data_IF_353574593591
#
_entry.id   IF_353574593591
#
_cell.length_a   1.000
_cell.length_b   1.000
_cell.length_c   1.000
_cell.angle_alpha   90.00
_cell.angle_beta   90.00
_cell.angle_gamma   90.00
#
_symmetry.space_group_name_H-M   'P 1'
#
loop_
_entity.id
_entity.type
_entity.pdbx_description
1 polymer ?
#
# COMPACT_ATOMS: atom_id res chain seq x y z
N UNK A 1 20.91 -29.05 -6.13
CA UNK A 1 20.23 -28.51 -5.02
C UNK A 1 19.69 -27.28 -5.04
N UNK A 2 18.23 -26.90 -6.04
CA UNK A 2 17.90 -25.28 -6.20
C UNK A 2 16.42 -26.01 -6.67
N UNK A 3 16.04 -25.77 -5.75
CA UNK A 3 14.28 -25.98 -5.50
C UNK A 3 13.53 -25.61 -4.41
N UNK A 4 13.47 -24.12 -4.12
CA UNK A 4 12.65 -23.59 -2.89
C UNK A 4 12.55 -21.81 -3.07
N UNK A 5 12.22 -21.63 -4.35
CA UNK A 5 12.31 -20.17 -4.73
C UNK A 5 11.17 -19.85 -4.88
N UNK A 6 10.15 -21.41 -5.61
CA UNK A 6 8.55 -20.38 -6.67
C UNK A 6 7.35 -20.08 -5.83
N UNK A 7 7.28 -20.23 -4.67
CA UNK A 7 6.11 -20.50 -3.71
C UNK A 7 5.41 -19.60 -3.25
N UNK A 8 6.13 -18.09 -3.21
CA UNK A 8 5.18 -16.89 -3.16
C UNK A 8 4.43 -16.21 -3.69
N UNK A 9 4.86 -16.45 -5.01
CA UNK A 9 4.17 -15.22 -6.13
C UNK A 9 2.83 -15.52 -6.52
N UNK A 10 1.76 -16.94 -6.32
CA UNK A 10 0.97 -17.40 -6.53
C UNK A 10 -0.17 -17.12 -5.65
N UNK A 11 0.09 -16.70 -4.16
CA UNK A 11 -0.83 -16.88 -2.94
C UNK A 11 -1.76 -15.67 -2.94
N UNK A 12 -1.31 -14.72 -3.68
CA UNK A 12 -1.92 -12.98 -3.56
C UNK A 12 -2.94 -13.19 -4.98
N UNK A 13 -2.66 -13.72 -5.89
CA UNK A 13 -3.88 -13.46 -6.78
C UNK A 13 -4.72 -14.83 -6.73
N UNK A 14 -4.81 -15.16 -5.72
CA UNK A 14 -6.42 -16.08 -5.44
C UNK A 14 -7.19 -15.34 -4.57
N UNK A 15 -7.17 -14.27 -4.05
CA UNK A 15 -7.40 -13.46 -2.94
C UNK A 15 -8.48 -12.62 -3.17
N UNK A 16 -8.19 -12.25 -4.87
CA UNK A 16 -9.21 -11.09 -5.72
C UNK A 16 -9.87 -12.33 -6.08
N UNK A 17 -10.51 -12.72 -6.51
CA UNK A 17 -11.15 -13.64 -7.22
C UNK A 17 -12.56 -14.43 -5.92
N UNK A 18 -12.30 -14.26 -4.83
CA UNK A 18 -13.44 -14.93 -3.61
C UNK A 18 -14.34 -13.62 -3.59
N UNK A 19 -14.34 -12.67 -4.07
CA UNK A 19 -14.95 -11.24 -3.32
C UNK A 19 -16.25 -10.67 -4.52
N UNK A 20 -16.13 -11.53 -5.65
CA UNK A 20 -17.12 -11.43 -6.61
C UNK A 20 -18.35 -11.58 -6.59
N UNK A 21 -19.02 -12.74 -5.40
CA UNK A 21 -20.08 -13.52 -4.96
C UNK A 21 -20.83 -13.20 -3.62
N UNK A 22 -20.62 -11.99 -3.17
CA UNK A 22 -21.50 -11.63 -2.10
C UNK A 22 -22.60 -10.52 -2.44
N UNK A 23 -24.05 -11.14 -2.06
CA UNK A 23 -25.28 -10.74 -2.48
C UNK A 23 -25.56 -9.17 -1.61
N UNK A 24 -25.70 -7.76 -2.08
CA UNK A 24 -26.33 -6.97 -1.12
C UNK A 24 -25.19 -6.00 0.23
N UNK A 25 -23.90 -5.87 -0.24
CA UNK A 25 -23.28 -4.50 0.50
C UNK A 25 -23.84 -3.36 0.35
N UNK A 26 -24.11 -2.52 1.37
CA UNK A 26 -24.60 -1.23 1.34
C UNK A 26 -23.33 -0.41 0.52
N UNK A 27 -23.90 0.11 -0.32
CA UNK A 27 -23.33 1.50 -1.49
C UNK A 27 -22.75 2.61 -0.31
N UNK A 28 -21.54 2.08 0.51
CA UNK A 28 -21.04 2.91 1.34
C UNK A 28 -20.06 3.85 0.84
N UNK A 29 -19.39 2.96 -0.63
CA UNK A 29 -18.54 3.87 -0.92
C UNK A 29 -18.17 4.91 -2.55
N UNK A 30 -19.53 5.37 -2.00
CA UNK A 30 -19.64 5.87 -3.39
C UNK A 30 -19.40 7.51 -2.47
N UNK A 31 -19.09 7.56 -1.68
CA UNK A 31 -18.93 8.97 -0.69
C UNK A 31 -17.52 9.00 0.25
N UNK A 32 -16.93 8.12 0.03
CA UNK A 32 -15.64 8.27 0.60
C UNK A 32 -14.50 9.64 0.15
N UNK A 33 -14.28 10.81 1.15
CA UNK A 33 -13.46 11.77 0.13
C UNK A 33 -11.87 11.47 -0.49
N UNK A 34 -11.39 12.24 -0.54
CA UNK A 34 -9.63 12.01 -1.04
C UNK A 34 -9.17 11.98 0.23
N UNK A 35 -7.98 11.22 0.65
CA UNK A 35 -7.27 11.01 1.67
C UNK A 35 -6.14 11.61 1.83
N UNK A 36 -5.58 12.51 3.11
CA UNK A 36 -4.15 12.86 2.63
C UNK A 36 -3.49 11.56 3.99
N UNK A 37 -3.15 10.11 3.88
CA UNK A 37 -2.74 9.13 4.26
C UNK A 37 -1.08 9.53 5.20
N UNK A 38 -0.78 9.15 6.42
CA UNK A 38 0.54 9.47 6.93
C UNK A 38 0.88 7.78 7.43
N UNK A 39 1.49 7.51 7.29
CA UNK A 39 2.26 5.94 7.35
C UNK A 39 3.23 6.28 8.40
N UNK A 40 3.74 5.22 9.73
CA UNK A 40 5.15 5.31 10.05
C UNK A 40 5.04 3.60 10.12
N UNK A 41 6.36 2.94 9.95
CA UNK A 41 6.30 1.62 9.71
C UNK A 41 8.05 0.78 9.83
N UNK A 42 7.99 0.03 9.66
CA UNK A 42 9.00 -1.14 9.82
C UNK A 42 9.40 -1.73 8.40
N UNK A 43 10.31 -1.33 7.89
CA UNK A 43 10.89 -1.71 6.80
C UNK A 43 12.11 -2.85 7.01
N UNK A 44 12.15 -3.82 5.60
CA UNK A 44 12.40 -4.94 6.27
C UNK A 44 12.59 -6.00 6.81
N UNK A 45 10.82 -6.58 7.21
CA UNK A 45 10.64 -6.86 8.59
C UNK A 45 10.93 -8.93 7.97
N UNK A 46 11.37 -8.90 7.26
CA UNK A 46 11.75 -10.24 6.92
C UNK A 46 12.89 -10.54 6.41
N UNK A 47 13.60 -10.12 5.64
CA UNK A 47 14.90 -10.28 5.50
C UNK A 47 16.12 -9.85 6.68
N UNK A 48 15.59 -8.98 7.49
CA UNK A 48 16.34 -8.75 8.49
C UNK A 48 17.88 -7.55 8.18
N UNK A 49 17.83 -7.86 6.92
CA UNK A 49 19.25 -6.96 6.61
C UNK A 49 19.49 -5.34 6.72
N UNK A 50 18.75 -5.02 6.57
CA UNK A 50 18.56 -3.28 6.33
C UNK A 50 17.51 -3.04 6.71
N UNK A 51 17.20 -3.28 8.41
CA UNK A 51 15.66 -2.41 9.11
C UNK A 51 16.01 -1.43 9.29
N UNK A 52 14.59 0.03 8.91
CA UNK A 52 14.46 1.21 9.15
C UNK A 52 13.72 1.42 9.38
N UNK A 53 13.14 2.34 9.88
CA UNK A 53 12.02 3.15 10.20
C UNK A 53 11.39 3.80 8.94
N UNK A 54 10.11 3.13 8.86
CA UNK A 54 9.36 3.90 7.52
C UNK A 54 8.65 4.50 7.50
N UNK A 55 8.59 6.13 6.54
CA UNK A 55 7.98 7.32 6.78
C UNK A 55 7.17 7.30 5.52
N UNK A 56 5.61 7.56 5.39
CA UNK A 56 4.87 7.11 4.14
C UNK A 56 4.01 8.93 4.29
N UNK A 57 3.99 9.56 3.60
CA UNK A 57 3.08 10.40 2.13
C UNK A 57 2.13 10.21 1.46
N UNK A 58 1.05 9.91 1.78
CA UNK A 58 0.10 9.23 0.59
C UNK A 58 -0.88 10.42 0.03
N UNK A 59 -1.71 10.87 -1.02
CA UNK A 59 -2.88 10.58 -1.76
C UNK A 59 -3.61 10.28 -1.72
N UNK A 60 -4.73 9.93 -1.68
CA UNK A 60 -5.76 9.13 -1.99
C UNK A 60 -6.64 10.01 -2.61
N UNK A 61 -6.85 9.35 -4.05
CA UNK A 61 -7.86 10.29 -4.67
C UNK A 61 -9.69 9.94 -4.13
N UNK A 62 -10.38 10.25 -3.52
CA UNK A 62 -11.83 9.86 -3.77
C UNK A 62 -12.77 9.43 -4.74
N UNK A 63 -12.61 10.07 -5.74
CA UNK A 63 -13.25 9.39 -7.07
C UNK A 63 -12.82 8.12 -7.58
N UNK A 64 -13.11 7.25 -8.54
CA UNK A 64 -13.34 6.21 -8.92
C UNK A 64 -13.47 6.11 -10.16
N UNK A 65 -11.98 5.66 -10.85
CA UNK A 65 -11.84 5.30 -12.53
C UNK A 65 -12.50 4.09 -12.64
N UNK A 66 -13.50 3.63 -12.44
CA UNK A 66 -14.66 2.17 -12.75
C UNK A 66 -14.43 2.12 -11.29
N UNK A 67 -13.77 0.93 -10.61
CA UNK A 67 -14.01 0.64 -9.41
C UNK A 67 -12.59 0.74 -8.61
N UNK A 68 -11.91 1.51 -9.29
CA UNK A 68 -10.50 1.76 -8.33
C UNK A 68 -10.06 3.07 -8.23
N UNK A 69 -9.17 3.48 -6.96
CA UNK A 69 -9.45 5.22 -6.85
C UNK A 69 -7.30 5.09 -7.25
N UNK A 70 -7.31 6.30 -7.90
CA UNK A 70 -5.83 6.61 -8.21
C UNK A 70 -5.16 7.04 -6.65
N UNK A 71 -3.82 6.93 -6.31
CA UNK A 71 -2.84 7.55 -5.25
C UNK A 71 -1.81 7.54 -5.87
N UNK A 72 -1.17 8.59 -4.99
CA UNK A 72 0.64 9.02 -5.33
C UNK A 72 1.30 9.16 -4.02
N UNK A 73 2.28 8.74 -3.79
CA UNK A 73 3.25 9.24 -2.44
C UNK A 73 4.47 8.67 -2.58
N UNK A 74 5.07 9.13 -1.38
CA UNK A 74 6.60 9.49 -1.34
C UNK A 74 6.53 8.87 0.17
N UNK A 75 7.42 7.23 0.18
CA UNK A 75 8.00 6.46 1.18
C UNK A 75 9.80 7.06 1.47
N UNK A 76 10.22 7.27 2.55
CA UNK A 76 11.71 7.33 2.85
C UNK A 76 11.78 6.57 4.65
N UNK A 77 13.26 5.96 4.27
CA UNK A 77 13.96 5.76 5.19
C UNK A 77 14.39 5.82 6.45
N UNK A 78 15.06 5.57 7.56
CA UNK A 78 15.86 6.14 8.46
C UNK A 78 17.15 6.04 7.90
N UNK A 79 17.37 4.80 7.14
CA UNK A 79 18.88 5.22 6.69
C UNK A 79 18.86 5.80 5.33
N UNK A 80 17.91 6.79 4.91
CA UNK A 80 18.00 7.53 3.47
C UNK A 80 17.30 7.01 2.57
N UNK A 81 16.89 5.95 2.28
CA UNK A 81 16.17 5.18 1.03
C UNK A 81 14.96 5.69 0.95
N UNK A 82 15.11 6.33 -0.16
CA UNK A 82 13.29 7.31 -0.85
C UNK A 82 12.77 6.23 -2.05
N UNK A 83 11.54 6.55 -1.85
CA UNK A 83 10.81 5.90 -2.77
C UNK A 83 9.29 6.47 -3.34
N UNK A 84 9.19 7.30 -4.35
CA UNK A 84 8.19 7.77 -5.20
C UNK A 84 7.14 7.51 -6.04
N UNK A 85 6.24 6.68 -5.97
CA UNK A 85 5.31 5.88 -6.40
C UNK A 85 3.75 6.55 -6.74
N UNK A 86 3.05 6.02 -8.03
CA UNK A 86 1.96 6.23 -8.11
C UNK A 86 0.80 5.12 -9.04
N UNK A 87 -0.18 4.63 -8.22
CA UNK A 87 -1.22 3.78 -8.90
C UNK A 87 -2.87 3.42 -8.52
N UNK A 88 -2.84 2.63 -8.37
CA UNK A 88 -4.06 2.58 -7.83
C UNK A 88 -4.91 1.35 -6.63
N UNK A 89 -5.86 2.00 -5.67
CA UNK A 89 -6.45 0.92 -4.86
C UNK A 89 -7.65 0.69 -5.31
N UNK A 90 -8.32 -0.02 -4.43
CA UNK A 90 -9.03 -0.47 -4.28
C UNK A 90 -10.14 -1.05 -2.95
N UNK A 91 -10.63 -0.49 -2.32
CA UNK A 91 -11.59 -0.22 -1.17
C UNK A 91 -12.63 -1.22 -1.33
N UNK A 92 -12.62 -2.44 -0.13
CA UNK A 92 -13.67 -3.05 0.19
C UNK A 92 -14.20 -2.96 1.45
N UNK A 93 -15.23 -2.63 1.93
CA UNK A 93 -16.03 -2.53 3.26
C UNK A 93 -16.92 -3.84 4.13
N UNK A 94 -16.43 -3.93 4.66
CA UNK A 94 -16.99 -4.62 5.80
C UNK A 94 -17.86 -3.77 6.90
N UNK A 95 -18.59 -3.85 6.36
CA UNK A 95 -19.98 -2.87 7.57
C UNK A 95 -19.50 -1.26 6.98
N UNK A 96 -19.83 -0.41 8.44
CA UNK A 96 -19.73 0.78 8.16
C UNK A 96 -17.88 1.02 8.72
N UNK A 97 -17.47 0.12 9.58
CA UNK A 97 -16.04 0.15 10.55
C UNK A 97 -15.11 -0.32 9.68
N UNK A 98 -15.12 -1.38 9.05
CA UNK A 98 -14.14 -1.77 8.47
C UNK A 98 -13.65 -1.72 7.26
N UNK A 99 -12.84 -1.54 6.61
CA UNK A 99 -11.90 -1.31 5.39
C UNK A 99 -10.68 -1.80 5.16
N UNK A 100 -11.08 -2.95 3.97
CA UNK A 100 -9.63 -3.72 3.47
C UNK A 100 -9.54 -3.05 2.24
N UNK A 101 -8.49 -2.32 2.17
CA UNK A 101 -7.60 -1.86 0.70
C UNK A 101 -6.44 -2.95 0.06
N UNK A 102 -6.71 -3.06 -0.78
CA UNK A 102 -5.74 -3.39 -1.63
C UNK A 102 -5.24 -2.18 -2.53
N UNK A 103 -3.68 -2.26 -2.94
CA UNK A 103 -3.06 -0.99 -3.76
C UNK A 103 -1.84 -1.80 -4.43
N UNK A 104 -1.93 -1.21 -5.91
CA UNK A 104 -0.61 -1.28 -6.55
C UNK A 104 -0.29 -0.12 -7.06
N UNK A 105 0.71 -0.37 -7.09
CA UNK A 105 1.85 1.15 -7.95
C UNK A 105 2.73 0.89 -8.19
N UNK A 106 3.72 1.73 -9.42
CA UNK A 106 5.16 1.92 -9.82
C UNK A 106 5.67 3.14 -9.05
N UNK A 107 6.79 3.32 -9.41
CA UNK A 107 7.56 3.95 -9.04
C UNK A 107 9.29 4.49 -8.98
N UNK A 108 9.66 5.35 -8.61
CA UNK A 108 11.73 5.28 -8.33
C UNK A 108 11.59 5.00 -7.32
N UNK A 109 12.63 4.62 -7.25
CA UNK A 109 13.82 4.03 -5.82
C UNK A 109 14.80 4.39 -5.99
N UNK A 110 15.54 5.09 -4.86
CA UNK A 110 16.64 5.42 -4.56
C UNK A 110 17.04 5.06 -3.50
N UNK A 111 18.05 3.95 -3.19
CA UNK A 111 18.37 3.21 -2.03
C UNK A 111 19.15 4.02 -1.15
N UNK A 112 19.74 4.89 -1.45
CA UNK A 112 20.62 6.05 -0.21
C UNK A 112 21.20 4.96 0.27
N UNK A 113 21.20 5.02 1.62
CA UNK A 113 21.83 3.91 2.59
C UNK A 113 21.29 2.69 3.00
N UNK A 114 20.13 2.44 2.45
CA UNK A 114 19.00 1.40 2.76
C UNK A 114 20.05 0.48 1.51
N UNK A 115 18.59 -0.97 1.35
CA UNK A 115 18.44 -1.97 0.65
C UNK A 115 19.15 -1.87 -1.08
N UNK A 116 19.89 -2.52 -1.94
CA UNK A 116 20.03 -2.30 -2.90
C UNK A 116 18.68 -3.26 -3.65
N UNK A 117 17.79 -3.14 -4.27
CA UNK A 117 16.74 -3.98 -4.37
C UNK A 117 16.84 -4.18 -5.94
N UNK A 118 18.04 -3.95 -6.74
CA UNK A 118 18.53 -4.28 -7.82
C UNK A 118 18.07 -3.55 -9.08
N UNK A 119 17.59 -2.39 -8.84
CA UNK A 119 16.44 -1.48 -10.02
C UNK A 119 15.90 -0.01 -9.95
N UNK A 120 16.02 1.02 -10.13
CA UNK A 120 15.66 2.33 -9.95
C UNK A 120 13.52 2.04 -10.16
N UNK A 121 13.48 1.41 -10.74
CA UNK A 121 12.17 1.30 -10.72
C UNK A 121 11.25 -0.03 -10.44
N UNK A 122 10.68 0.17 -9.08
CA UNK A 122 10.11 -0.52 -8.23
C UNK A 122 8.60 -0.75 -8.34
N UNK A 123 7.74 -2.08 -7.59
CA UNK A 123 6.65 -2.16 -8.16
C UNK A 123 6.10 -2.29 -6.52
N UNK A 124 5.40 -1.44 -6.05
CA UNK A 124 4.37 -1.87 -4.47
C UNK A 124 3.23 -2.58 -4.43
N UNK A 125 2.93 -3.89 -3.53
CA UNK A 125 1.71 -4.17 -3.54
C UNK A 125 1.40 -4.15 -2.31
N UNK A 126 0.17 -4.17 -1.77
CA UNK A 126 0.05 -3.89 -0.46
C UNK A 126 -1.45 -4.04 0.19
N UNK A 127 -1.59 -4.72 0.90
CA UNK A 127 -2.71 -4.88 1.56
C UNK A 127 -2.95 -3.79 3.11
N UNK A 128 -4.11 -3.10 3.21
CA UNK A 128 -4.46 -2.60 4.65
C UNK A 128 -5.38 -3.02 4.54
N UNK A 129 -5.61 -3.28 6.77
CA UNK A 129 -7.06 -3.22 6.96
C UNK A 129 -7.00 -2.18 7.96
N UNK A 130 -8.04 -1.33 7.93
CA UNK A 130 -8.72 -0.02 8.37
C UNK A 130 -9.72 0.26 9.22
N UNK A 131 -9.75 0.37 10.61
CA UNK A 131 -10.84 0.96 11.45
C UNK A 131 -11.27 2.08 10.72
N UNK A 132 -12.33 2.63 10.04
CA UNK A 132 -13.11 3.96 9.66
C UNK A 132 -13.61 4.38 10.71
N UNK A 133 -13.67 5.81 11.50
CA UNK A 133 -14.21 6.69 12.13
C UNK A 133 -15.50 7.47 11.92
N UNK A 134 -16.04 8.09 12.55
CA UNK A 134 -17.27 8.60 12.25
C UNK A 134 -17.20 10.06 10.79
N UNK A 135 -15.76 10.54 11.35
CA UNK A 135 -15.32 11.39 10.65
C UNK A 135 -14.57 10.95 9.07
N UNK A 136 -14.94 10.08 8.75
CA UNK A 136 -13.91 8.89 7.39
C UNK A 136 -12.80 8.67 7.61
N UNK A 137 -12.12 9.41 8.96
CA UNK A 137 -10.61 9.11 9.29
C UNK A 137 -10.72 7.65 9.43
N UNK A 138 -9.31 7.18 9.06
CA UNK A 138 -9.11 5.67 9.20
C UNK A 138 -8.02 5.55 10.11
N UNK A 139 -7.64 4.10 10.81
CA UNK A 139 -6.52 4.54 11.61
C UNK A 139 -6.28 2.29 11.40
N UNK A 140 -5.33 1.93 10.21
CA UNK A 140 -4.72 0.81 9.58
C UNK A 140 -3.67 0.22 9.93
N UNK A 141 -3.60 -0.88 9.48
CA UNK A 141 -2.46 -1.79 9.30
C UNK A 141 -2.46 -2.12 7.96
N UNK A 142 -0.83 -1.87 7.39
CA UNK A 142 -0.71 -2.21 6.59
C UNK A 142 0.52 -3.24 6.25
N UNK A 143 0.23 -4.23 5.23
CA UNK A 143 1.69 -4.91 4.92
C UNK A 143 1.85 -4.86 3.24
N UNK A 144 2.97 -4.60 2.77
CA UNK A 144 3.47 -4.07 1.48
C UNK A 144 4.64 -4.95 1.72
N UNK A 145 4.94 -5.15 -0.22
CA UNK A 145 6.25 -5.67 -1.01
C UNK A 145 6.00 -4.59 -2.12
N UNK A 146 7.71 -4.81 -1.95
CA UNK A 146 8.29 -3.62 -2.91
C UNK A 146 9.03 -4.46 -3.99
N UNK A 147 9.15 -4.69 -5.23
CA UNK A 147 10.31 -5.39 -5.90
C UNK A 147 10.15 -4.52 -6.98
N UNK A 148 10.91 -5.16 -7.95
CA UNK A 148 11.41 -4.69 -9.23
C UNK A 148 10.85 -5.82 -10.13
N UNK A 149 9.92 -6.79 -9.91
CA UNK A 149 9.56 -7.53 -10.74
C UNK A 149 10.44 -8.93 -11.96
N UNK A 150 11.54 -8.53 -11.53
CA UNK A 150 12.51 -9.38 -12.26
C UNK A 150 13.25 -8.18 -13.64
N UNK A 151 12.60 -7.00 -13.63
CA UNK A 151 13.21 -6.19 -14.23
C UNK A 151 14.82 -5.79 -14.47
N UNK A 152 15.56 -5.94 -13.29
CA UNK A 152 16.51 -5.75 -12.92
C UNK A 152 17.55 -7.27 -13.06
N UNK A 153 18.89 -7.20 -12.94
CA UNK A 153 19.73 -8.20 -12.91
C UNK A 153 19.44 -8.82 -11.69
N UNK A 154 19.24 -8.61 -10.24
CA UNK A 154 18.71 -8.53 -9.22
C UNK A 154 17.50 -8.38 -8.60
N UNK A 155 16.85 -9.40 -8.05
CA UNK A 155 15.25 -9.02 -7.15
C UNK A 155 14.88 -9.30 -5.75
N UNK A 156 16.29 -9.04 -4.97
CA UNK A 156 15.67 -9.60 -3.58
C UNK A 156 14.25 -9.11 -3.13
N UNK A 157 13.84 -7.84 -3.53
CA UNK A 157 12.54 -7.56 -3.28
C UNK A 157 12.53 -6.70 -1.58
N UNK A 158 11.39 -6.65 -0.93
CA UNK A 158 11.57 -5.92 0.42
C UNK A 158 9.75 -5.73 1.14
N UNK A 159 10.02 -6.26 2.65
CA UNK A 159 8.63 -6.07 2.95
C UNK A 159 8.65 -5.36 3.69
N UNK A 160 7.71 -4.66 3.94
CA UNK A 160 7.19 -3.04 4.89
C UNK A 160 5.92 -3.34 5.60
N UNK A 161 5.71 -3.16 7.13
CA UNK A 161 4.91 -3.19 7.69
C UNK A 161 4.44 -2.02 8.82
N UNK A 162 3.36 -0.91 8.58
CA UNK A 162 3.10 0.06 8.99
C UNK A 162 1.51 0.42 9.75
N UNK A 163 1.92 0.93 10.06
CA UNK A 163 0.57 1.84 10.74
C UNK A 163 0.19 2.77 9.63
N UNK A 164 -0.98 3.29 9.03
CA UNK A 164 -1.33 4.41 8.23
C UNK A 164 -2.46 5.03 9.08
N UNK A 165 -2.40 6.43 9.42
CA UNK A 165 -3.39 7.27 9.48
C UNK A 165 -4.13 8.27 8.14
N UNK A 166 -4.89 7.85 8.22
CA UNK A 166 -5.31 9.02 6.42
C UNK A 166 -7.13 9.73 7.07
N UNK A 167 -6.39 11.16 7.00
CA UNK A 167 -7.22 12.22 6.81
C UNK A 167 -7.81 12.17 5.87
N UNK A 168 -9.66 12.92 6.30
CA UNK A 168 -10.27 13.24 4.91
C UNK A 168 -10.18 14.41 4.46
N UNK A 169 -10.25 14.91 3.21
CA UNK A 169 -9.55 16.00 2.82
C UNK A 169 -10.61 17.02 2.80
N UNK A 170 -12.18 16.39 3.50
CA UNK A 170 -13.16 17.56 3.51
C UNK A 170 -12.86 18.30 5.05
N UNK A 171 -12.47 17.59 5.37
CA UNK A 171 -12.08 18.23 7.26
C UNK A 171 -11.00 19.11 6.78
N UNK A 172 -10.43 19.49 5.56
CA UNK A 172 -9.68 20.94 5.45
C UNK A 172 -10.46 22.18 4.70
N UNK A 173 -11.53 21.33 3.90
CA UNK A 173 -12.44 22.49 2.80
C UNK A 173 -13.66 23.51 3.62
N UNK A 174 -13.70 22.44 4.56
CA UNK A 174 -15.16 23.07 5.55
C UNK A 174 -14.71 23.82 6.57
N UNK A 175 -13.53 24.87 6.71
CA UNK A 175 -12.99 26.38 7.50
C UNK A 175 -12.94 27.13 6.42
#
# INVERSE_FOLDING_TARGET
MRLRRCVFAFGLLLALTAVAGAPGGARAGADDPAFVSLGLGYYDINQRTDQAIDFRLEYRHGEKLWIFKPWVGIEGTSDGAVYGAAGILLDVFFGRRVVVTGSFGAGYYAEGGGTDLGHEIEFRSQIEIAYRFDDRSRLGLAFSHISNASIGDTNPGVEVLNVYYSIPLTRFLDE
#
